data_IF_682860917804
#
_entry.id   IF_682860917804
#
_cell.length_a   1.000
_cell.length_b   1.000
_cell.length_c   1.000
_cell.angle_alpha   90.00
_cell.angle_beta   90.00
_cell.angle_gamma   90.00
#
_symmetry.space_group_name_H-M   'P 1'
#
loop_
_entity.id
_entity.type
_entity.pdbx_description
1 polymer ?
#
# COMPACT_ATOMS: atom_id res chain seq x y z
N UNK A 1 34.75 -41.85 13.30
CA UNK A 1 36.12 -41.24 12.80
C UNK A 1 35.68 -39.80 11.95
N UNK A 2 35.43 -38.89 12.19
CA UNK A 2 36.65 -38.07 12.59
C UNK A 2 37.21 -37.92 11.08
N UNK A 3 37.53 -36.74 10.26
CA UNK A 3 38.67 -35.94 10.33
C UNK A 3 38.27 -34.12 10.01
N UNK A 4 38.42 -33.74 10.51
CA UNK A 4 38.40 -32.16 10.12
C UNK A 4 39.49 -31.28 9.43
N UNK A 5 39.86 -29.83 9.23
CA UNK A 5 40.79 -29.42 8.65
C UNK A 5 40.33 -29.06 7.26
N UNK A 6 40.48 -28.03 6.54
CA UNK A 6 41.18 -26.98 7.00
C UNK A 6 40.78 -25.13 6.22
N UNK A 7 40.43 -24.53 7.17
CA UNK A 7 41.06 -22.83 6.78
C UNK A 7 42.37 -22.77 6.32
N UNK A 8 42.26 -21.96 5.31
CA UNK A 8 43.43 -21.52 4.71
C UNK A 8 43.93 -19.74 4.32
N UNK A 9 44.04 -18.68 4.95
CA UNK A 9 43.77 -17.12 4.78
C UNK A 9 44.80 -16.99 3.94
N UNK A 10 44.28 -16.32 2.43
CA UNK A 10 45.19 -15.57 1.97
C UNK A 10 45.85 -14.12 1.65
N UNK A 11 46.90 -13.62 2.28
CA UNK A 11 46.89 -12.38 2.37
C UNK A 11 47.70 -12.01 1.52
N UNK A 12 48.18 -10.30 1.20
CA UNK A 12 49.21 -10.56 0.15
C UNK A 12 48.72 -9.56 -1.27
N UNK A 13 48.28 -8.29 -1.34
CA UNK A 13 48.97 -7.27 -1.57
C UNK A 13 49.88 -7.01 -2.79
N UNK A 14 49.59 -5.91 -3.55
CA UNK A 14 50.34 -5.09 -4.54
C UNK A 14 49.81 -4.01 -5.17
N UNK A 15 49.19 -3.03 -5.04
CA UNK A 15 50.31 -1.49 -5.43
C UNK A 15 50.05 -1.59 -6.78
N UNK A 16 49.40 -0.18 -7.40
CA UNK A 16 49.41 -0.29 -9.20
C UNK A 16 48.87 0.94 -8.87
N UNK A 17 49.59 1.99 -8.92
CA UNK A 17 49.46 3.56 -9.17
C UNK A 17 49.51 3.93 -10.58
N UNK A 18 48.71 4.73 -10.60
CA UNK A 18 49.23 5.92 -12.03
C UNK A 18 48.67 5.53 -13.33
N UNK A 19 47.52 6.44 -13.61
CA UNK A 19 46.74 6.87 -14.53
C UNK A 19 45.82 7.89 -14.68
N UNK A 20 45.91 9.22 -14.28
CA UNK A 20 45.36 10.22 -14.57
C UNK A 20 45.21 10.61 -16.03
N UNK A 21 44.50 10.37 -16.62
CA UNK A 21 43.72 10.97 -17.99
C UNK A 21 42.99 12.29 -17.66
N UNK A 22 42.91 13.22 -17.72
CA UNK A 22 42.92 14.20 -17.65
C UNK A 22 41.81 14.79 -19.16
N UNK A 23 40.72 14.10 -19.47
CA UNK A 23 39.89 15.34 -20.63
C UNK A 23 39.63 16.40 -20.41
N UNK A 24 40.36 17.28 -20.51
CA UNK A 24 39.92 18.49 -20.59
C UNK A 24 38.94 19.39 -22.02
N UNK A 25 37.82 18.57 -21.43
CA UNK A 25 36.66 19.29 -22.43
C UNK A 25 36.34 20.66 -21.81
N UNK A 26 36.61 21.75 -22.87
CA UNK A 26 36.02 23.04 -22.63
C UNK A 26 34.80 23.29 -23.39
N UNK A 27 33.93 23.18 -22.52
CA UNK A 27 32.43 23.91 -22.27
C UNK A 27 32.44 25.06 -21.94
N UNK A 28 31.64 26.10 -22.93
CA UNK A 28 31.95 27.30 -22.60
C UNK A 28 31.03 27.51 -21.15
N UNK A 29 30.59 28.91 -20.83
CA UNK A 29 29.74 29.22 -19.96
C UNK A 29 28.66 29.59 -20.52
N UNK A 30 27.71 28.28 -20.93
CA UNK A 30 26.05 28.28 -21.30
C UNK A 30 25.50 28.42 -19.58
N UNK A 31 25.29 29.48 -19.61
CA UNK A 31 24.04 29.96 -18.35
C UNK A 31 23.02 28.89 -18.70
N UNK A 32 23.14 27.96 -17.85
CA UNK A 32 21.84 27.16 -17.83
C UNK A 32 21.30 27.78 -16.18
N UNK A 33 20.54 28.69 -16.51
CA UNK A 33 19.08 29.07 -15.91
C UNK A 33 18.35 27.83 -15.83
N UNK A 34 18.62 26.91 -14.71
CA UNK A 34 17.65 26.25 -13.85
C UNK A 34 16.17 27.50 -14.40
N UNK A 35 14.80 26.56 -15.59
CA UNK A 35 13.45 27.05 -15.12
C UNK A 35 13.46 26.72 -13.23
N UNK A 36 12.93 28.43 -13.22
CA UNK A 36 12.91 28.31 -11.46
C UNK A 36 11.83 27.02 -11.45
N UNK A 37 12.28 26.55 -10.13
CA UNK A 37 11.44 25.39 -9.87
C UNK A 37 9.41 26.21 -9.72
N UNK A 38 8.72 25.73 -10.69
CA UNK A 38 7.42 25.86 -9.67
C UNK A 38 7.19 25.57 -8.42
N UNK A 39 6.81 26.53 -7.24
CA UNK A 39 6.37 25.87 -6.07
C UNK A 39 5.26 24.89 -6.29
N UNK A 40 5.73 24.08 -6.36
CA UNK A 40 4.23 22.91 -6.00
C UNK A 40 3.38 23.05 -4.61
N UNK A 41 2.02 23.57 -4.98
CA UNK A 41 0.92 23.54 -3.90
C UNK A 41 1.50 22.78 -2.90
N UNK A 42 1.21 22.65 -1.56
CA UNK A 42 1.42 21.13 -0.86
C UNK A 42 -0.26 20.69 -0.95
N UNK A 43 0.08 19.31 -1.24
CA UNK A 43 -1.02 18.15 -1.51
C UNK A 43 -1.61 18.39 -0.46
N UNK A 44 -2.81 18.36 -0.56
CA UNK A 44 -4.25 18.66 0.43
C UNK A 44 -4.94 16.74 0.33
N UNK A 45 -4.20 16.30 1.95
CA UNK A 45 -4.55 15.07 2.40
C UNK A 45 -5.96 14.75 3.06
N UNK A 46 -6.65 16.30 3.34
CA UNK A 46 -8.02 16.51 3.91
C UNK A 46 -8.89 15.92 2.51
N UNK A 47 -8.53 16.36 1.08
CA UNK A 47 -9.94 16.45 0.27
C UNK A 47 -9.99 14.94 0.41
N UNK A 48 -11.75 15.19 0.28
CA UNK A 48 -12.50 14.10 0.25
C UNK A 48 -12.62 13.45 -1.83
N UNK A 49 -12.73 12.06 -1.33
CA UNK A 49 -13.03 11.85 -3.02
C UNK A 49 -14.71 12.09 -3.43
N UNK A 50 -14.50 12.21 -4.26
CA UNK A 50 -15.64 13.16 -5.10
C UNK A 50 -16.73 11.67 -6.18
N UNK A 51 -18.12 12.27 -6.05
CA UNK A 51 -19.04 11.11 -6.52
C UNK A 51 -19.14 9.78 -5.90
N UNK A 52 -19.11 9.93 -4.26
CA UNK A 52 -18.96 8.74 -3.90
C UNK A 52 -19.85 8.13 -4.01
N UNK A 53 -20.16 6.60 -4.59
CA UNK A 53 -21.39 5.72 -4.08
C UNK A 53 -20.71 4.37 -3.87
N UNK A 54 -21.31 3.30 -3.70
CA UNK A 54 -20.91 2.09 -3.47
C UNK A 54 -21.35 1.02 -3.80
N UNK A 55 -20.21 -0.42 -3.89
CA UNK A 55 -20.47 -1.15 -4.22
C UNK A 55 -20.47 -2.14 -3.40
N UNK A 56 -21.23 -3.80 -3.14
CA UNK A 56 -20.64 -4.81 -2.30
C UNK A 56 -19.73 -5.39 -2.89
N UNK A 57 -19.09 -6.10 -1.93
CA UNK A 57 -17.93 -7.23 -2.25
C UNK A 57 -18.53 -8.46 -1.10
N UNK A 58 -18.90 -9.02 -1.24
CA UNK A 58 -18.64 -10.20 -0.17
C UNK A 58 -19.90 -9.81 1.28
N UNK A 59 -20.83 -8.94 1.20
CA UNK A 59 -21.53 -8.41 1.65
C UNK A 59 -21.19 -6.97 2.49
N UNK A 60 -19.65 -7.11 2.22
CA UNK A 60 -19.21 -5.82 2.88
C UNK A 60 -19.45 -4.30 1.54
N UNK A 61 -19.88 -3.21 1.80
CA UNK A 61 -19.82 -1.92 1.29
C UNK A 61 -18.55 -1.32 0.71
N UNK A 62 -18.03 -1.16 -0.37
CA UNK A 62 -17.18 -0.67 -0.39
C UNK A 62 -17.28 0.91 -1.22
N UNK A 63 -16.50 1.96 -0.99
CA UNK A 63 -16.90 3.02 -1.56
C UNK A 63 -16.05 2.93 -3.18
N UNK A 64 -17.00 3.80 -4.47
CA UNK A 64 -16.47 3.95 -5.40
C UNK A 64 -16.41 5.34 -5.53
N UNK A 65 -16.01 5.89 -5.82
CA UNK A 65 -15.60 7.40 -6.49
C UNK A 65 -14.69 7.76 -7.39
N UNK A 66 -14.95 9.21 -8.26
CA UNK A 66 -13.80 9.56 -9.33
C UNK A 66 -12.77 9.29 -9.13
N UNK A 67 -11.78 8.98 -7.63
CA UNK A 67 -10.57 8.52 -7.84
C UNK A 67 -10.22 7.25 -7.48
N UNK A 68 -11.41 6.54 -7.97
CA UNK A 68 -11.34 4.80 -8.50
C UNK A 68 -12.18 4.03 -7.45
N UNK A 69 -12.17 2.79 -7.49
CA UNK A 69 -11.18 1.44 -8.51
C UNK A 69 -12.16 1.90 -9.63
N UNK A 70 -11.56 2.56 -11.28
CA UNK A 70 -11.31 2.54 -12.49
C UNK A 70 -12.41 0.94 -13.26
N UNK A 71 -11.60 0.08 -12.33
CA UNK A 71 -12.00 -1.47 -12.87
C UNK A 71 -12.07 -2.38 -11.88
N UNK A 72 -13.08 -3.14 -11.82
CA UNK A 72 -13.20 -4.40 -10.87
C UNK A 72 -13.52 -5.56 -11.55
N UNK A 73 -12.84 -6.83 -11.78
CA UNK A 73 -12.83 -7.88 -12.28
C UNK A 73 -12.28 -8.90 -11.12
N UNK A 74 -13.23 -9.80 -10.71
CA UNK A 74 -13.08 -10.51 -9.27
C UNK A 74 -13.17 -10.18 -8.16
N UNK A 75 -12.37 -10.34 -7.52
CA UNK A 75 -12.04 -9.95 -6.16
C UNK A 75 -10.61 -9.01 -6.56
N UNK A 76 -10.03 -8.83 -7.93
CA UNK A 76 -9.22 -7.39 -7.77
C UNK A 76 -10.08 -6.10 -8.45
N UNK A 77 -9.97 -5.11 -7.36
CA UNK A 77 -9.96 -3.89 -7.92
C UNK A 77 -8.69 -2.97 -8.11
N UNK A 78 -8.91 -2.04 -9.07
CA UNK A 78 -7.57 -1.59 -10.29
C UNK A 78 -8.33 -0.10 -10.59
N UNK A 79 -6.74 0.81 -10.90
CA UNK A 79 -6.80 1.80 -11.61
C UNK A 79 -7.82 3.21 -11.23
N UNK A 80 -6.50 3.34 -9.53
CA UNK A 80 -7.01 4.66 -8.91
C UNK A 80 -6.12 5.63 -9.41
N UNK A 81 -6.61 6.44 -8.78
CA UNK A 81 -5.76 8.08 -9.41
C UNK A 81 -4.52 7.91 -8.61
N UNK A 82 -3.75 8.47 -8.61
CA UNK A 82 -2.54 8.82 -7.99
C UNK A 82 -2.91 10.29 -7.40
N UNK A 83 -3.60 10.31 -6.19
CA UNK A 83 -4.03 11.34 -5.63
C UNK A 83 -4.27 10.47 -3.52
N UNK A 84 -4.06 11.27 -2.69
CA UNK A 84 -4.09 10.53 -1.74
C UNK A 84 -5.20 10.25 -1.46
N UNK A 85 -6.40 10.69 -1.79
CA UNK A 85 -7.77 10.14 -2.15
C UNK A 85 -8.14 8.66 -2.58
N UNK A 86 -7.64 8.24 -4.00
CA UNK A 86 -7.20 7.70 -4.72
C UNK A 86 -6.46 6.23 -3.71
N UNK A 87 -5.22 6.70 -3.19
CA UNK A 87 -4.46 6.25 -2.20
C UNK A 87 -5.29 5.54 -0.81
N UNK A 88 -6.10 6.12 -0.31
CA UNK A 88 -7.16 5.64 0.94
C UNK A 88 -7.86 4.46 0.15
N UNK A 89 -8.72 5.10 -0.91
CA UNK A 89 -9.67 4.14 -1.69
C UNK A 89 -9.06 2.95 -1.85
N UNK A 90 -8.01 2.65 -2.41
CA UNK A 90 -7.24 1.39 -2.94
C UNK A 90 -6.59 0.97 -1.64
N UNK A 91 -6.09 1.40 -0.51
CA UNK A 91 -6.35 0.64 0.99
C UNK A 91 -7.36 0.09 1.32
N UNK A 92 -8.07 0.74 1.30
CA UNK A 92 -9.80 0.49 1.85
C UNK A 92 -10.56 -0.84 1.08
N UNK A 93 -10.09 -0.99 -0.35
CA UNK A 93 -10.22 -2.18 -1.58
C UNK A 93 -9.30 -3.30 -0.84
N UNK A 94 -7.96 -2.83 -0.96
CA UNK A 94 -7.18 -3.83 -0.86
C UNK A 94 -7.09 -4.97 0.11
N UNK A 95 -7.17 -4.17 1.79
CA UNK A 95 -8.02 -4.52 3.11
C UNK A 95 -9.01 -6.19 3.15
N UNK A 96 -10.03 -5.33 2.50
CA UNK A 96 -11.46 -6.17 2.31
C UNK A 96 -11.32 -7.06 1.48
N UNK A 97 -10.83 -6.61 0.50
CA UNK A 97 -10.27 -8.06 -0.95
C UNK A 97 -9.74 -9.05 -0.42
N UNK A 98 -8.28 -8.55 -0.09
CA UNK A 98 -7.36 -9.41 0.48
C UNK A 98 -7.97 -10.23 1.88
N UNK A 99 -9.06 -9.96 2.99
CA UNK A 99 -9.22 -10.32 3.79
C UNK A 99 -10.40 -11.54 3.40
N UNK A 100 -10.95 -11.45 2.20
CA UNK A 100 -12.29 -12.07 2.01
C UNK A 100 -12.14 -12.54 0.34
N UNK A 101 -11.33 -12.84 0.14
CA UNK A 101 -10.85 -12.91 -1.64
C UNK A 101 -11.37 -14.77 -1.48
N UNK A 102 -12.08 -15.35 -2.48
CA UNK A 102 -11.88 -16.83 -2.24
C UNK A 102 -10.95 -17.34 -2.31
N UNK A 103 -11.17 -19.07 -2.58
CA UNK A 103 -10.21 -19.64 -2.55
C UNK A 103 -9.62 -19.71 -4.37
N UNK A 104 -10.30 -19.38 -5.14
CA UNK A 104 -9.81 -19.41 -6.50
C UNK A 104 -9.81 -17.77 -7.22
N UNK A 105 -9.41 -17.37 -6.25
CA UNK A 105 -9.20 -15.56 -6.44
C UNK A 105 -8.11 -15.11 -5.75
N UNK A 106 -7.76 -15.35 -4.38
CA UNK A 106 -7.02 -14.40 -3.15
C UNK A 106 -5.71 -14.69 -4.03
N UNK A 107 -4.77 -15.31 -5.02
CA UNK A 107 -3.66 -15.44 -5.69
C UNK A 107 -3.92 -14.14 -6.58
N UNK A 108 -4.43 -14.14 -7.31
CA UNK A 108 -4.75 -12.31 -7.96
C UNK A 108 -5.21 -11.18 -7.19
N UNK A 109 -5.67 -11.43 -6.16
CA UNK A 109 -5.53 -10.38 -5.29
C UNK A 109 -4.16 -10.03 -4.74
N UNK A 110 -3.28 -11.00 -4.33
CA UNK A 110 -2.05 -11.32 -3.94
C UNK A 110 -0.86 -10.33 -5.10
N UNK A 111 -1.45 -10.78 -6.27
CA UNK A 111 -0.39 -10.31 -7.46
C UNK A 111 -0.64 -9.13 -8.25
N UNK A 112 -1.94 -8.30 -7.95
CA UNK A 112 -2.60 -7.72 -8.46
C UNK A 112 -2.65 -6.11 -7.25
N UNK A 113 -2.82 -6.16 -6.02
CA UNK A 113 -3.09 -5.63 -5.02
C UNK A 113 -2.49 -5.73 -4.37
N UNK A 114 -1.01 -6.29 -4.02
CA UNK A 114 -0.35 -6.23 -2.84
C UNK A 114 1.20 -5.73 -3.71
N UNK A 115 1.60 -4.74 -2.62
CA UNK A 115 2.76 -4.78 -2.84
C UNK A 115 4.05 -6.02 -3.34
N UNK A 116 4.90 -6.28 -4.12
CA UNK A 116 5.95 -7.47 -3.43
C UNK A 116 6.75 -6.81 -2.65
N UNK A 117 6.98 -7.87 -2.16
CA UNK A 117 8.04 -8.29 -0.94
C UNK A 117 7.94 -9.17 0.32
N UNK A 118 8.52 -9.37 1.38
CA UNK A 118 8.40 -10.41 2.92
C UNK A 118 7.45 -11.14 2.77
N UNK A 119 6.78 -9.41 2.77
CA UNK A 119 5.30 -9.34 3.70
C UNK A 119 4.05 -10.18 2.78
N UNK A 120 3.86 -9.98 1.50
CA UNK A 120 3.32 -10.77 0.42
C UNK A 120 3.49 -12.06 0.79
N UNK A 121 4.86 -12.59 0.55
CA UNK A 121 5.61 -13.63 0.34
C UNK A 121 5.01 -14.46 1.32
N UNK A 122 4.81 -14.19 2.65
CA UNK A 122 4.84 -14.35 4.15
C UNK A 122 3.44 -14.59 4.24
N UNK A 123 2.34 -13.48 3.83
CA UNK A 123 0.94 -13.31 3.39
C UNK A 123 0.26 -14.58 2.27
N UNK A 124 0.98 -14.67 1.81
CA UNK A 124 0.72 -15.98 0.27
C UNK A 124 0.34 -17.34 1.65
N UNK A 125 1.60 -17.70 1.83
CA UNK A 125 2.48 -18.29 2.99
C UNK A 125 1.31 -19.08 3.77
N UNK A 126 0.83 -18.12 4.63
CA UNK A 126 -0.48 -18.25 5.59
C UNK A 126 -1.86 -18.25 4.48
N UNK A 127 -2.19 -17.43 4.06
CA UNK A 127 -3.47 -17.64 3.22
C UNK A 127 -3.76 -18.72 2.48
N UNK A 128 -2.57 -19.65 2.25
CA UNK A 128 -2.61 -20.68 1.12
C UNK A 128 -3.17 -21.98 2.51
N UNK A 129 -2.83 -21.78 3.79
CA UNK A 129 -3.45 -22.75 4.62
C UNK A 129 -4.98 -22.48 5.14
N UNK A 130 -5.76 -21.46 4.81
CA UNK A 130 -6.56 -21.38 5.12
C UNK A 130 -7.92 -21.08 3.93
N UNK A 131 -8.98 -21.87 4.06
CA UNK A 131 -10.45 -21.84 2.86
C UNK A 131 -11.11 -21.08 3.63
N UNK A 132 -11.53 -20.09 2.31
CA UNK A 132 -12.79 -19.35 2.41
C UNK A 132 -13.27 -19.94 1.56
N UNK A 133 -14.42 -20.73 1.74
CA UNK A 133 -15.61 -21.41 0.95
C UNK A 133 -17.08 -20.90 1.01
N UNK A 134 -17.21 -19.74 2.39
CA UNK A 134 -18.40 -20.50 2.53
C UNK A 134 -18.31 -18.75 3.65
N UNK A 135 -19.46 -17.88 3.33
CA UNK A 135 -19.69 -16.35 3.43
C UNK A 135 -20.08 -16.61 5.26
N UNK A 136 -19.15 -15.80 5.60
CA UNK A 136 -19.61 -15.36 7.36
C UNK A 136 -20.97 -15.01 7.43
N UNK A 137 -21.25 -15.19 8.40
CA UNK A 137 -22.55 -15.27 9.60
C UNK A 137 -23.15 -13.92 9.94
N UNK A 138 -23.64 -13.06 9.73
CA UNK A 138 -23.86 -12.36 10.25
C UNK A 138 -24.05 -10.94 9.75
N UNK A 139 -24.66 -9.24 10.51
CA UNK A 139 -24.12 -8.18 9.67
C UNK A 139 -22.77 -7.89 9.53
N UNK A 140 -22.60 -7.45 8.33
CA UNK A 140 -21.10 -7.26 8.20
C UNK A 140 -20.42 -5.85 8.60
N UNK A 141 -19.48 -5.42 8.81
CA UNK A 141 -18.50 -4.05 9.41
C UNK A 141 -19.10 -3.29 8.28
N UNK A 142 -19.16 -2.25 8.68
CA UNK A 142 -19.55 -0.57 7.85
C UNK A 142 -17.81 0.26 8.38
N UNK A 143 -17.49 0.24 6.76
CA UNK A 143 -16.69 1.14 6.73
C UNK A 143 -17.00 3.08 7.01
N UNK A 144 -16.91 3.19 8.06
CA UNK A 144 -17.25 4.82 8.35
C UNK A 144 -16.08 5.94 7.43
N UNK A 145 -15.38 5.66 7.31
CA UNK A 145 -13.74 6.85 6.50
C UNK A 145 -12.81 6.20 6.77
N UNK A 146 -11.83 7.24 6.28
CA UNK A 146 -10.12 7.36 6.46
C UNK A 146 -9.56 8.61 7.23
N UNK A 147 -8.19 8.27 7.29
CA UNK A 147 -7.10 9.38 7.50
C UNK A 147 -6.43 9.27 6.88
N UNK A 148 -5.44 9.73 6.00
CA UNK A 148 -4.03 10.08 5.79
C UNK A 148 -2.84 10.66 6.57
N UNK A 149 -2.15 9.59 6.94
CA UNK A 149 -1.72 9.59 8.16
C UNK A 149 0.25 10.38 7.88
N UNK A 150 0.30 9.88 6.32
CA UNK A 150 1.00 10.31 5.19
C UNK A 150 1.70 10.03 4.00
N UNK A 151 2.19 11.17 3.23
CA UNK A 151 1.90 10.98 1.92
C UNK A 151 3.05 11.65 1.27
N UNK A 152 3.33 10.59 -0.01
CA UNK A 152 4.24 11.35 -1.05
C UNK A 152 3.85 10.75 -2.16
N UNK A 153 4.13 11.17 -3.22
CA UNK A 153 3.74 10.90 -4.28
C UNK A 153 3.54 9.15 -4.57
N UNK A 154 4.52 8.32 -3.83
CA UNK A 154 5.23 7.25 -4.33
C UNK A 154 4.77 6.00 -3.30
N UNK A 155 4.07 7.10 -2.13
CA UNK A 155 3.77 6.54 -0.89
C UNK A 155 2.26 6.56 0.01
N UNK A 156 1.65 6.13 0.46
CA UNK A 156 0.65 6.51 1.46
C UNK A 156 0.45 5.95 2.60
N UNK A 157 0.08 6.17 4.15
CA UNK A 157 0.04 5.98 5.03
C UNK A 157 -1.53 6.24 5.49
N UNK A 158 -2.48 5.13 5.73
CA UNK A 158 -3.84 5.33 5.97
C UNK A 158 -4.42 4.70 7.43
N UNK A 159 -4.99 5.52 7.90
CA UNK A 159 -6.06 4.47 8.75
C UNK A 159 -7.57 4.51 8.82
N UNK A 160 -7.70 3.51 8.58
CA UNK A 160 -9.73 3.19 8.15
C UNK A 160 -10.29 2.66 9.08
N UNK A 161 -11.41 3.52 9.04
CA UNK A 161 -12.47 3.41 10.53
C UNK A 161 -13.48 2.37 10.32
N UNK A 162 -13.64 1.45 10.59
CA UNK A 162 -14.61 0.72 10.50
C UNK A 162 -15.71 0.39 11.73
N UNK A 163 -17.18 0.41 11.97
CA UNK A 163 -17.84 0.23 12.81
C UNK A 163 -18.05 -1.42 12.70
N UNK A 164 -18.07 -2.03 13.83
CA UNK A 164 -18.65 -3.56 14.07
C UNK A 164 -19.91 -3.90 14.35
N UNK A 165 -20.31 -4.76 13.61
CA UNK A 165 -21.73 -5.64 14.23
C UNK A 165 -21.79 -5.04 16.12
N UNK A 166 -21.10 -5.14 16.86
CA UNK A 166 -21.44 -4.70 17.99
C UNK A 166 -21.19 -3.20 18.48
N UNK A 167 -21.46 -2.28 17.51
CA UNK A 167 -20.94 -1.03 16.89
C UNK A 167 -19.56 -0.15 18.08
N UNK A 168 -18.74 -1.66 18.75
CA UNK A 168 -17.38 -0.88 18.28
C UNK A 168 -16.59 -0.41 17.13
N UNK A 169 -15.38 0.15 17.56
CA UNK A 169 -14.81 0.94 16.52
C UNK A 169 -13.59 0.27 16.54
N UNK A 170 -13.33 -0.24 15.21
CA UNK A 170 -11.56 -0.48 14.69
C UNK A 170 -11.17 0.23 13.81
N UNK A 171 -10.04 0.25 14.37
CA UNK A 171 -9.12 1.24 13.32
C UNK A 171 -7.68 0.37 12.47
N UNK A 172 -7.52 0.21 11.17
CA UNK A 172 -6.83 -0.77 10.43
C UNK A 172 -5.69 0.40 9.62
N UNK A 173 -4.58 0.41 9.95
CA UNK A 173 -3.32 1.04 9.46
C UNK A 173 -2.81 0.42 8.44
N UNK A 174 -2.82 0.91 7.11
CA UNK A 174 -2.53 0.40 5.82
C UNK A 174 -1.20 1.22 5.33
N UNK A 175 -0.78 0.72 4.90
CA UNK A 175 0.65 1.92 3.59
C UNK A 175 0.13 0.74 2.43
N UNK A 176 0.26 1.57 1.61
CA UNK A 176 -0.04 1.91 0.11
C UNK A 176 1.54 2.22 -0.63
N UNK A 177 1.72 1.40 -1.97
CA UNK A 177 3.13 2.10 -2.54
C UNK A 177 2.33 2.67 -4.19
N UNK A 178 2.94 3.63 -4.83
CA UNK A 178 2.69 3.45 -6.11
C UNK A 178 3.23 2.55 -7.13
N UNK A 179 2.97 1.48 -7.56
CA UNK A 179 3.79 1.02 -8.40
C UNK A 179 3.27 0.54 -9.37
N UNK A 180 3.49 0.00 -10.75
CA UNK A 180 3.48 -0.17 -12.11
C UNK A 180 1.50 0.28 -12.66
N UNK A 181 1.81 1.62 -12.18
CA UNK A 181 0.56 2.93 -12.26
C UNK A 181 -1.07 2.46 -11.66
N UNK A 182 -0.27 1.91 -10.46
CA UNK A 182 -1.52 1.76 -9.23
C UNK A 182 -1.12 2.15 -8.22
N UNK A 183 -1.76 1.99 -7.12
CA UNK A 183 -1.43 1.99 -5.20
C UNK A 183 -1.75 0.76 -5.17
N UNK A 184 -0.98 -0.22 -4.72
CA UNK A 184 -0.33 -1.41 -3.82
C UNK A 184 0.02 -1.32 -2.52
N UNK A 185 -0.73 -2.35 -2.14
CA UNK A 185 -0.69 -2.86 -0.01
C UNK A 185 0.85 -3.13 -0.24
N UNK A 186 1.09 -2.25 0.66
CA UNK A 186 2.41 -2.89 1.16
C UNK A 186 2.32 -3.42 2.76
N UNK A 187 2.56 -4.88 2.74
CA UNK A 187 2.49 -5.53 4.06
C UNK A 187 3.47 -5.43 5.11
N UNK A 188 3.51 -5.31 6.64
CA UNK A 188 4.74 -5.25 6.81
C UNK A 188 5.02 -7.12 6.87
N UNK A 189 6.69 -6.59 6.88
CA UNK A 189 7.54 -8.01 6.90
C UNK A 189 7.56 -8.24 8.95
N UNK A 190 6.37 -8.21 9.52
CA UNK A 190 6.84 -8.55 11.02
C UNK A 190 7.40 -8.03 12.05
N UNK A 191 7.71 -6.84 11.52
CA UNK A 191 8.42 -5.85 12.26
C UNK A 191 7.87 -4.44 12.47
N UNK A 192 6.74 -4.55 12.66
CA UNK A 192 5.90 -3.75 12.56
C UNK A 192 4.72 -3.19 13.52
N UNK A 193 4.51 -2.04 14.16
CA UNK A 193 3.24 -2.31 15.43
C UNK A 193 1.79 -2.38 15.12
N UNK A 194 0.93 -3.09 15.92
CA UNK A 194 -0.02 -3.61 15.56
C UNK A 194 -1.12 -2.46 14.63
N UNK A 195 -1.35 -3.55 13.49
CA UNK A 195 -2.17 -2.63 12.31
C UNK A 195 -3.40 -2.24 12.73
N UNK A 196 -4.09 -2.90 13.72
CA UNK A 196 -5.47 -3.13 14.19
C UNK A 196 -5.47 -2.30 15.54
N UNK A 197 -6.02 -1.31 15.47
CA UNK A 197 -6.62 -1.05 16.98
C UNK A 197 -7.80 -0.62 17.47
N UNK A 198 -8.55 -0.45 18.87
CA UNK A 198 -9.92 -0.52 18.90
C UNK A 198 -9.96 1.14 19.30
N UNK A 199 -10.32 2.10 18.37
CA UNK A 199 -10.14 3.60 19.36
C UNK A 199 -11.76 3.43 20.39
N UNK A 200 -12.13 4.31 21.10
CA UNK A 200 -13.57 4.81 21.93
C UNK A 200 -14.08 5.33 20.97
N UNK A 201 -13.61 6.56 20.35
CA UNK A 201 -13.98 7.45 19.33
C UNK A 201 -13.39 7.84 18.11
N UNK A 202 -14.16 8.22 17.26
CA UNK A 202 -14.02 8.54 15.76
C UNK A 202 -13.25 9.73 16.11
N UNK A 203 -12.10 9.69 15.28
CA UNK A 203 -11.12 11.18 14.64
C UNK A 203 -12.09 12.44 14.43
N UNK A 204 -12.19 13.40 14.66
CA UNK A 204 -12.25 14.74 13.76
C UNK A 204 -12.10 14.99 12.59
N UNK A 205 -11.06 14.93 12.36
CA UNK A 205 -10.88 14.95 11.14
C UNK A 205 -10.39 13.75 10.29
N UNK A 206 -11.72 12.65 10.34
CA UNK A 206 -11.75 11.75 9.47
C UNK A 206 -12.68 12.03 8.26
N UNK A 207 -11.65 11.72 7.17
CA UNK A 207 -12.60 12.07 5.45
C UNK A 207 -13.83 10.72 5.82
N UNK A 208 -15.21 11.11 6.06
CA UNK A 208 -16.29 10.23 6.15
C UNK A 208 -16.49 9.90 4.74
N UNK A 209 -16.87 8.44 4.66
CA UNK A 209 -17.16 7.78 3.54
C UNK A 209 -19.08 7.65 3.67
N UNK A 210 -19.79 8.58 2.68
CA UNK A 210 -21.10 8.60 3.22
C UNK A 210 -21.91 7.50 2.30
N UNK A 211 -21.40 5.74 2.53
CA UNK A 211 -21.98 4.96 1.86
C UNK A 211 -22.57 4.03 2.92
N UNK A 212 -23.37 3.02 2.13
CA UNK A 212 -24.73 2.39 3.30
C UNK A 212 -24.53 0.57 2.92
#
# INVERSE_FOLDING_TARGET
MNTSTTHRPGLIALIGLLGIATLTGCAGPGDHTDPPATPSLPVDIHAAPTNVTTVVYQDISLPLADQGPRSMTGAVAAGFTHTPAGAALAAIHAIVRMSLAPDDQWDLVGQQMLAPGAGRDDWAVARAQMSITTRATGAPPKILGYRITGYTPDRADTAIYTQQPDTSLTCNTATVIWQAGDWKLLLPDGRHPALVTSPNTLPTDTILLPIR
#
